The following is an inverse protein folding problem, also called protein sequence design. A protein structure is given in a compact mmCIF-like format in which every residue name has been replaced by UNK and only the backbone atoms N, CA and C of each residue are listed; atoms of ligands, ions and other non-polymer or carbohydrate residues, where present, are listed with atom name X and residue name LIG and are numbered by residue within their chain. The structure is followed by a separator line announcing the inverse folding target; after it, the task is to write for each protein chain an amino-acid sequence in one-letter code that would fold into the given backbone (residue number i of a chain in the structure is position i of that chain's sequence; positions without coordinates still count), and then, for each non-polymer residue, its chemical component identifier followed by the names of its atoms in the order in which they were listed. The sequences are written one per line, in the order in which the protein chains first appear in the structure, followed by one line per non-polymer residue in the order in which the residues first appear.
data_IF_702681814299
#
_entry.id   IF_702681814299
#
_cell.length_a   1.000
_cell.length_b   1.000
_cell.length_c   1.000
_cell.angle_alpha   90.00
_cell.angle_beta   90.00
_cell.angle_gamma   90.00
#
_symmetry.space_group_name_H-M   'P 1'
#
loop_
_entity.id
_entity.type
_entity.pdbx_description
1 polymer ?
#
# COMPACT_ATOMS: atom_id res chain seq x y z
N UNK A 1 6.90 -15.01 -8.52
CA UNK A 1 7.46 -14.22 -9.64
C UNK A 1 6.30 -13.03 -9.46
N UNK A 2 7.31 -12.02 -10.00
CA UNK A 2 6.82 -10.72 -10.43
C UNK A 2 6.20 -10.64 -11.78
N UNK A 3 4.94 -9.73 -11.51
CA UNK A 3 3.86 -10.30 -12.79
C UNK A 3 3.89 -8.67 -12.87
N UNK A 4 3.29 -8.36 -14.29
CA UNK A 4 3.25 -6.86 -13.91
C UNK A 4 2.12 -6.23 -13.13
N UNK A 5 1.01 -6.69 -12.74
CA UNK A 5 0.34 -6.30 -11.84
C UNK A 5 0.92 -6.06 -10.41
N UNK A 6 1.68 -6.57 -10.25
CA UNK A 6 2.58 -6.15 -9.10
C UNK A 6 3.85 -4.97 -9.69
N UNK A 7 4.18 -5.05 -10.24
CA UNK A 7 5.15 -4.07 -11.09
C UNK A 7 4.33 -2.57 -10.99
N UNK A 8 2.93 -2.76 -11.52
CA UNK A 8 1.77 -1.78 -11.26
C UNK A 8 1.06 -1.09 -9.89
N UNK A 9 1.60 -2.14 -9.02
CA UNK A 9 0.86 -1.67 -7.85
C UNK A 9 2.06 -1.02 -7.16
N UNK A 10 3.21 -1.23 -7.01
CA UNK A 10 4.77 -0.66 -6.98
C UNK A 10 4.76 1.17 -7.57
N UNK A 11 4.33 0.88 -8.84
CA UNK A 11 4.05 2.57 -9.13
C UNK A 11 3.38 2.93 -8.56
N UNK A 12 2.24 2.26 -8.41
CA UNK A 12 1.25 3.19 -7.88
C UNK A 12 1.25 3.79 -6.68
N UNK A 13 1.73 3.15 -5.31
CA UNK A 13 2.16 3.00 -4.30
C UNK A 13 3.25 4.38 -4.34
N UNK A 14 4.22 4.39 -5.38
CA UNK A 14 5.78 5.05 -5.18
C UNK A 14 5.09 6.64 -5.98
N UNK A 15 3.77 7.15 -6.59
CA UNK A 15 3.23 7.96 -6.91
C UNK A 15 1.93 8.12 -5.64
N UNK A 16 1.60 7.67 -5.05
CA UNK A 16 1.01 8.29 -4.07
C UNK A 16 1.45 8.79 -2.67
N UNK A 17 2.30 7.73 -2.36
CA UNK A 17 3.61 8.49 -1.43
C UNK A 17 5.04 9.04 -1.92
N UNK A 18 5.01 9.90 -3.21
CA UNK A 18 6.00 10.45 -3.57
C UNK A 18 6.44 11.68 -2.76
N UNK A 19 5.95 12.05 -1.85
CA UNK A 19 6.53 12.90 -1.25
C UNK A 19 5.56 12.96 0.42
N UNK A 20 5.90 11.78 0.73
CA UNK A 20 5.77 11.52 2.37
C UNK A 20 7.04 10.93 2.43
N UNK A 21 7.43 11.51 3.55
CA UNK A 21 8.46 11.31 4.62
C UNK A 21 7.91 10.21 6.07
N UNK A 22 8.77 9.42 6.30
CA UNK A 22 8.94 8.67 7.59
C UNK A 22 8.81 9.76 8.66
N UNK A 23 8.12 9.67 9.68
CA UNK A 23 7.78 10.38 10.79
C UNK A 23 9.08 10.53 11.33
N UNK A 24 9.42 12.07 11.72
CA UNK A 24 10.60 12.36 12.32
C UNK A 24 11.73 12.26 11.41
N UNK A 25 11.96 11.87 10.20
CA UNK A 25 13.18 11.58 9.47
C UNK A 25 13.33 12.05 7.74
N UNK A 26 14.02 12.42 7.22
CA UNK A 26 13.99 12.91 5.53
C UNK A 26 14.10 11.82 4.83
N UNK A 27 13.86 10.27 5.49
CA UNK A 27 13.49 8.98 4.71
C UNK A 27 12.75 8.63 4.08
N UNK A 28 12.17 8.90 2.80
CA UNK A 28 11.60 8.48 1.75
C UNK A 28 10.48 7.32 2.03
N UNK A 29 8.88 7.95 2.39
CA UNK A 29 7.96 6.54 2.93
C UNK A 29 8.44 5.11 2.36
N UNK A 30 8.03 5.62 0.65
CA UNK A 30 8.49 4.29 0.04
C UNK A 30 9.71 3.32 0.76
N UNK A 31 10.29 3.55 1.30
CA UNK A 31 11.30 2.55 1.96
C UNK A 31 11.17 1.38 3.03
N UNK A 32 9.80 2.20 3.45
CA UNK A 32 8.80 1.47 4.45
C UNK A 32 8.02 0.72 3.58
N UNK A 33 7.50 0.49 3.10
CA UNK A 33 6.23 -0.40 1.92
C UNK A 33 7.31 -1.46 1.42
N UNK A 34 8.52 -1.13 0.73
CA UNK A 34 9.23 -2.19 0.38
C UNK A 34 9.92 -2.76 1.30
N UNK A 35 10.35 -2.30 2.69
CA UNK A 35 10.35 -2.84 4.12
C UNK A 35 9.15 -4.47 4.39
N UNK A 36 8.20 -3.76 4.22
CA UNK A 36 7.37 -4.67 4.55
C UNK A 36 6.82 -5.83 3.52
N UNK A 37 6.93 -5.27 2.29
CA UNK A 37 6.67 -6.01 0.87
C UNK A 37 7.71 -7.30 0.94
N UNK A 38 8.69 -6.81 1.33
CA UNK A 38 9.78 -7.59 1.33
C UNK A 38 9.54 -8.84 2.52
N UNK A 39 9.38 -8.37 3.81
CA UNK A 39 8.79 -9.33 4.58
C UNK A 39 7.78 -10.81 4.72
N UNK A 40 6.76 -10.10 3.40
CA UNK A 40 5.74 -10.39 2.86
C UNK A 40 6.18 -11.71 2.23
N UNK A 41 7.01 -11.36 1.12
CA UNK A 41 8.08 -12.11 0.20
C UNK A 41 8.80 -13.18 0.41
N UNK A 42 9.50 -12.58 1.63
CA UNK A 42 10.17 -13.51 2.64
C UNK A 42 9.72 -14.99 3.02
N UNK A 43 8.32 -14.52 3.68
CA UNK A 43 7.71 -15.74 4.51
C UNK A 43 6.54 -16.12 3.90
N UNK A 44 7.15 -16.37 2.22
CA UNK A 44 6.25 -17.14 1.34
C UNK A 44 4.66 -16.69 1.19
N UNK A 45 4.26 -15.24 1.20
CA UNK A 45 3.41 -14.74 0.55
C UNK A 45 2.99 -14.48 -0.35
N UNK A 46 1.72 -14.71 -0.63
CA UNK A 46 1.01 -14.55 -2.39
C UNK A 46 1.10 -12.85 -2.77
N UNK A 47 1.09 -12.87 -4.19
CA UNK A 47 1.53 -12.02 -4.82
C UNK A 47 -0.04 -10.76 -4.61
N UNK A 48 -1.20 -11.38 -3.80
CA UNK A 48 -2.17 -10.21 -3.34
C UNK A 48 -1.69 -9.57 -2.27
N UNK A 49 -1.02 -10.18 -1.13
CA UNK A 49 -0.50 -10.16 0.04
C UNK A 49 0.29 -9.17 -0.03
N UNK A 50 1.35 -9.44 -1.22
CA UNK A 50 2.98 -8.77 -1.32
C UNK A 50 2.17 -7.37 -1.96
N UNK A 51 1.18 -7.00 -2.67
CA UNK A 51 0.44 -6.27 -3.28
C UNK A 51 -0.25 -5.70 -2.10
N UNK A 52 -1.33 -5.87 -1.08
CA UNK A 52 -1.49 -5.38 -0.18
C UNK A 52 -0.24 -4.94 0.69
N UNK A 53 0.90 -5.21 1.15
CA UNK A 53 1.56 -4.89 1.65
C UNK A 53 2.73 -3.37 1.06
N UNK A 54 2.64 -3.09 -0.30
CA UNK A 54 2.84 -2.13 -0.97
C UNK A 54 1.83 -0.92 -1.06
N UNK A 55 0.85 -1.41 -0.56
CA UNK A 55 -0.70 0.00 -0.80
C UNK A 55 -1.11 -0.10 1.04
N UNK A 56 -0.79 -0.95 2.12
CA UNK A 56 -1.33 -0.96 3.34
C UNK A 56 -1.64 0.34 3.99
N UNK A 57 -0.94 1.53 3.77
CA UNK A 57 -1.17 2.59 4.12
C UNK A 57 -1.86 3.86 3.36
N UNK A 58 -2.13 3.28 1.81
CA UNK A 58 -2.41 4.01 0.99
C UNK A 58 -4.10 4.72 1.28
N UNK A 59 -4.81 3.98 1.88
CA UNK A 59 -6.26 4.19 1.89
C UNK A 59 -6.17 5.56 3.20
N UNK A 60 -5.18 5.18 4.29
CA UNK A 60 -5.09 5.89 5.68
C UNK A 60 -4.60 7.23 5.13
N UNK A 61 -3.55 7.21 4.41
CA UNK A 61 -2.50 8.45 4.58
C UNK A 61 -2.63 9.12 3.07
N UNK A 62 -3.31 8.54 2.03
CA UNK A 62 -3.35 8.76 0.50
C UNK A 62 -4.62 9.43 -0.13
N UNK A 63 -5.84 9.32 0.66
CA UNK A 63 -6.92 9.87 -0.07
C UNK A 63 -8.15 9.59 0.49
N UNK A 64 -8.47 7.88 1.44
CA UNK A 64 -8.87 7.16 1.82
C UNK A 64 -10.15 6.66 0.73
N UNK A 65 -11.77 7.25 0.90
CA UNK A 65 -12.33 5.97 -0.09
C UNK A 65 -12.23 6.00 -1.78
N UNK A 66 -11.56 6.92 -2.15
CA UNK A 66 -11.57 7.15 -3.15
C UNK A 66 -10.38 6.24 -3.65
N UNK A 67 -9.02 6.08 -2.82
CA UNK A 67 -8.28 5.48 -2.84
C UNK A 67 -8.51 3.99 -2.84
N UNK A 68 -9.27 3.57 -2.00
CA UNK A 68 -10.12 2.38 -1.81
C UNK A 68 -10.64 1.37 -3.11
N UNK A 69 -11.35 2.37 -3.83
CA UNK A 69 -12.25 2.05 -4.60
C UNK A 69 -11.25 2.14 -5.88
N UNK A 70 -9.79 2.65 -5.96
CA UNK A 70 -8.91 2.38 -7.08
C UNK A 70 -8.59 1.15 -7.07
N UNK A 71 -7.95 0.93 -5.33
CA UNK A 71 -7.31 -0.11 -5.30
C UNK A 71 -8.40 -1.75 -5.34
N UNK A 72 -9.18 -1.20 -5.34
CA UNK A 72 -10.32 -2.49 -5.86
C UNK A 72 -10.67 -2.83 -7.11
N UNK A 73 -10.59 -1.54 -7.63
CA UNK A 73 -10.91 -1.74 -9.10
C UNK A 73 -9.59 -2.48 -10.00
N UNK A 74 -8.39 -1.70 -9.71
CA UNK A 74 -6.88 -1.67 -10.38
C UNK A 74 -6.45 -3.96 -9.79
N UNK A 75 -7.28 -3.92 -8.27
CA UNK A 75 -5.79 -4.71 -7.70
C UNK A 75 -6.79 -6.00 -7.10
N UNK A 76 -7.88 -5.54 -7.61
CA UNK A 76 -8.86 -6.87 -7.46
C UNK A 76 -9.66 -6.78 -5.58
N UNK A 77 -10.46 -7.72 -5.41
CA UNK A 77 -11.26 -7.24 -4.04
C UNK A 77 -10.65 -8.07 -2.95
N UNK A 78 -9.62 -8.56 -2.97
CA UNK A 78 -8.68 -9.45 -1.78
C UNK A 78 -7.66 -9.02 -1.90
N UNK A 79 -7.29 -7.74 -2.44
CA UNK A 79 -6.10 -6.63 -2.03
C UNK A 79 -6.97 -6.10 -1.19
N UNK A 80 -8.06 -5.17 -1.20
CA UNK A 80 -8.62 -4.09 -0.88
C UNK A 80 -8.89 -4.56 0.67
N UNK A 81 -9.30 -5.74 0.46
CA UNK A 81 -10.46 -6.33 1.80
C UNK A 81 -8.94 -6.26 2.87
N UNK A 82 -7.73 -6.92 2.36
CA UNK A 82 -6.08 -6.81 3.10
C UNK A 82 -6.12 -5.42 3.67
N UNK A 83 -6.15 -4.54 2.59
CA UNK A 83 -5.68 -2.97 3.04
C UNK A 83 -6.36 -2.90 4.03
N UNK A 84 -7.97 -2.96 3.64
CA UNK A 84 -8.64 -2.08 4.83
C UNK A 84 -8.54 -2.92 6.00
N UNK A 85 -7.70 -4.19 6.39
CA UNK A 85 -7.48 -4.73 7.61
C UNK A 85 -6.18 -4.11 7.99
N UNK A 86 -5.64 -3.00 7.36
CA UNK A 86 -4.35 -2.45 7.33
C UNK A 86 -4.57 -1.12 7.60
N UNK A 87 -6.00 -0.63 7.79
CA UNK A 87 -5.89 1.09 7.43
C UNK A 87 -6.91 1.22 9.27
N UNK A 88 -6.56 1.88 9.89
CA UNK A 88 -7.05 2.20 11.08
C UNK A 88 -8.13 3.17 11.16
N UNK A 89 -8.30 3.91 10.10
CA UNK A 89 -8.92 5.49 9.42
C UNK A 89 -9.07 5.93 8.12
N UNK A 90 -9.97 6.00 8.02
CA UNK A 90 -9.70 6.75 6.11
C UNK A 90 -10.47 8.24 6.23
N UNK A 91 -10.36 9.34 7.50
CA UNK A 91 -11.20 10.08 7.73
C UNK A 91 -9.33 10.99 8.41
N UNK A 92 -9.79 12.75 7.89
CA UNK A 92 -8.59 13.63 7.81
C UNK A 92 -9.23 14.79 8.69
N UNK A 93 -8.67 15.00 9.77
CA UNK A 93 -7.51 14.97 10.25
C UNK A 93 -8.12 13.83 10.85
N UNK A 94 -7.04 12.75 11.12
CA UNK A 94 -6.90 11.31 12.14
C UNK A 94 -7.64 11.14 13.22
N UNK A 95 -8.32 10.65 14.08
CA UNK A 95 -8.93 10.98 15.27
C UNK A 95 -7.76 10.41 16.63
#
# INVERSE_FOLDING_TARGET
MSTERFGAALLYALHLHAHQKRKGTPVPYISHLLAVTALVLEDGGSEDEAIAALLHDAIEDQGGEPIRQEIRRRFGDKVVEIVNGCTDTDQTPKP
#
